data_IF_692904684623
#
_entry.id   IF_692904684623
#
_cell.length_a   1.000
_cell.length_b   1.000
_cell.length_c   1.000
_cell.angle_alpha   90.00
_cell.angle_beta   90.00
_cell.angle_gamma   90.00
#
_symmetry.space_group_name_H-M   'P 1'
#
loop_
_entity.id
_entity.type
_entity.pdbx_description
1 polymer ?
#
# COMPACT_ATOMS: atom_id res chain seq x y z
N UNK A 1 27.48 -17.94 7.09
CA UNK A 1 26.13 -17.69 6.32
C UNK A 1 25.59 -16.63 7.57
N UNK A 2 25.36 -17.03 9.13
CA UNK A 2 24.53 -16.32 9.66
C UNK A 2 25.05 -15.11 10.12
N UNK A 3 26.11 -14.42 10.00
CA UNK A 3 27.17 -13.46 10.35
C UNK A 3 26.78 -12.23 9.24
N UNK A 4 26.83 -12.75 8.08
CA UNK A 4 26.82 -11.57 7.04
C UNK A 4 25.54 -11.47 6.47
N UNK A 5 24.26 -12.16 6.41
CA UNK A 5 23.17 -12.18 6.31
C UNK A 5 22.49 -11.00 7.08
N UNK A 6 22.59 -11.25 8.79
CA UNK A 6 22.42 -9.96 9.86
C UNK A 6 22.63 -8.17 9.69
N UNK A 7 23.94 -8.92 9.11
CA UNK A 7 24.80 -7.81 9.07
C UNK A 7 23.91 -6.79 7.46
N UNK A 8 23.49 -7.64 6.77
CA UNK A 8 23.10 -7.17 5.21
C UNK A 8 21.75 -6.12 5.61
N UNK A 9 20.87 -7.12 6.30
CA UNK A 9 19.70 -6.62 7.17
C UNK A 9 19.61 -5.13 7.97
N UNK A 10 20.32 -5.14 8.98
CA UNK A 10 20.82 -4.19 9.93
C UNK A 10 20.83 -2.91 8.91
N UNK A 11 21.86 -2.88 7.93
CA UNK A 11 22.66 -2.42 6.94
C UNK A 11 21.18 -1.39 5.98
N UNK A 12 20.53 -2.52 5.91
CA UNK A 12 19.22 -2.29 4.82
C UNK A 12 18.39 -1.07 5.21
N UNK A 13 17.76 -1.73 6.55
CA UNK A 13 17.35 -0.72 7.60
C UNK A 13 18.32 0.39 8.27
N UNK A 14 18.79 0.72 8.60
CA UNK A 14 19.71 2.01 8.87
C UNK A 14 19.85 2.86 7.22
N UNK A 15 20.17 1.95 6.19
CA UNK A 15 20.09 3.07 4.94
C UNK A 15 18.48 3.49 4.85
N UNK A 16 17.57 2.76 4.83
CA UNK A 16 16.19 3.35 5.05
C UNK A 16 16.03 4.28 5.46
N UNK A 17 16.38 3.98 6.85
CA UNK A 17 16.08 5.32 8.33
C UNK A 17 16.87 6.23 7.55
N UNK A 18 18.62 6.50 7.75
CA UNK A 18 19.07 7.64 6.67
C UNK A 18 18.29 7.83 5.43
N UNK A 19 17.86 7.42 4.56
CA UNK A 19 17.42 8.58 3.56
C UNK A 19 15.87 9.05 4.10
N UNK A 20 15.46 8.39 5.10
CA UNK A 20 14.10 9.28 5.85
C UNK A 20 14.72 10.47 6.16
N UNK A 21 15.67 10.79 7.10
CA UNK A 21 16.61 12.06 7.46
C UNK A 21 17.35 12.81 6.48
N UNK A 22 18.03 12.18 5.21
CA UNK A 22 18.05 12.91 4.47
C UNK A 22 17.04 13.62 3.66
N UNK A 23 16.13 13.03 3.39
CA UNK A 23 15.05 13.61 2.86
C UNK A 23 14.00 15.00 3.59
N UNK A 24 14.26 14.44 4.32
CA UNK A 24 13.94 15.88 5.75
C UNK A 24 14.95 16.99 5.98
N UNK A 25 15.69 16.69 6.01
CA UNK A 25 17.05 18.10 5.99
C UNK A 25 17.23 18.54 4.74
N UNK A 26 17.60 17.61 4.03
CA UNK A 26 17.98 18.05 2.21
C UNK A 26 16.98 18.13 1.66
N UNK A 27 16.10 17.21 1.11
CA UNK A 27 14.82 16.94 -0.26
C UNK A 27 14.11 18.38 0.26
N UNK A 28 13.39 18.07 1.29
CA UNK A 28 12.61 19.12 1.90
C UNK A 28 12.45 20.55 1.18
N UNK A 29 13.54 20.79 1.96
CA UNK A 29 13.85 22.30 2.13
C UNK A 29 14.00 22.66 0.40
N UNK A 30 14.52 21.86 -0.34
CA UNK A 30 15.05 22.33 -1.84
C UNK A 30 13.72 22.01 -2.66
N UNK A 31 12.98 21.44 -2.36
CA UNK A 31 11.66 21.27 -3.11
C UNK A 31 10.70 22.07 -2.59
N UNK A 32 10.15 22.94 -1.41
CA UNK A 32 9.70 24.16 -0.87
C UNK A 32 10.27 25.05 -1.68
N UNK A 33 11.33 25.41 -1.95
CA UNK A 33 12.25 26.35 -2.80
C UNK A 33 11.62 26.49 -3.90
N UNK A 34 11.79 25.36 -4.64
CA UNK A 34 11.94 25.01 -6.13
C UNK A 34 10.79 24.68 -6.67
N UNK A 35 9.57 24.48 -6.05
CA UNK A 35 8.05 24.24 -6.30
C UNK A 35 7.38 25.74 -6.50
N UNK A 36 6.74 25.60 -7.50
CA UNK A 36 5.69 27.04 -7.98
C UNK A 36 4.16 26.34 -6.84
N UNK A 37 4.06 25.32 -6.29
CA UNK A 37 2.94 25.03 -6.29
C UNK A 37 3.04 24.08 -4.91
N UNK A 38 1.84 24.08 -4.16
CA UNK A 38 1.82 22.93 -3.08
C UNK A 38 1.75 21.38 -3.98
N UNK A 39 0.64 21.57 -5.45
CA UNK A 39 0.50 20.42 -5.65
C UNK A 39 1.93 19.97 -6.15
N UNK A 40 2.61 20.75 -7.23
CA UNK A 40 3.72 20.42 -7.61
C UNK A 40 4.85 19.92 -6.77
N UNK A 41 4.82 20.50 -5.28
CA UNK A 41 5.61 19.88 -4.57
C UNK A 41 5.50 18.49 -3.78
N UNK A 42 4.04 18.26 -3.93
CA UNK A 42 3.55 16.65 -3.28
C UNK A 42 4.23 15.95 -4.73
N UNK A 43 3.81 16.23 -5.84
CA UNK A 43 4.35 15.35 -6.57
C UNK A 43 5.63 15.17 -7.11
N UNK A 44 6.69 15.85 -7.40
CA UNK A 44 8.29 15.99 -7.20
C UNK A 44 8.54 15.12 -5.70
N UNK A 45 8.03 15.69 -4.52
CA UNK A 45 8.20 14.58 -3.14
C UNK A 45 7.95 13.12 -2.93
N UNK A 46 6.47 12.34 -4.12
CA UNK A 46 6.27 11.27 -4.32
C UNK A 46 7.20 10.76 -5.58
N UNK A 47 7.79 11.66 -6.81
CA UNK A 47 8.66 11.08 -7.08
C UNK A 47 9.96 10.90 -6.77
N UNK A 48 10.71 11.54 -6.10
CA UNK A 48 11.79 11.10 -5.01
C UNK A 48 11.27 10.24 -4.14
N UNK A 49 10.39 9.90 -3.64
CA UNK A 49 10.37 8.27 -2.91
C UNK A 49 10.37 7.20 -3.77
N UNK A 50 9.40 7.66 -4.62
CA UNK A 50 9.57 6.65 -5.68
C UNK A 50 10.67 6.08 -6.04
N UNK A 51 11.76 7.33 -6.64
CA UNK A 51 13.37 6.90 -7.08
C UNK A 51 14.36 6.15 -5.58
N UNK A 52 13.78 6.63 -4.49
CA UNK A 52 14.70 6.43 -3.27
C UNK A 52 14.15 4.51 -3.18
N UNK A 53 12.96 4.48 -3.01
CA UNK A 53 12.59 3.38 -3.08
C UNK A 53 12.60 2.27 -3.77
N UNK A 54 13.13 2.92 -5.39
CA UNK A 54 13.23 2.33 -6.22
C UNK A 54 14.92 1.54 -6.15
N UNK A 55 15.78 2.89 -5.61
CA UNK A 55 17.23 2.28 -5.46
C UNK A 55 17.34 1.06 -4.28
N UNK A 56 16.16 1.30 -2.90
CA UNK A 56 16.44 0.70 -1.80
C UNK A 56 16.05 -0.53 -2.13
N UNK A 57 14.84 -1.14 -3.38
CA UNK A 57 14.38 -2.22 -3.65
C UNK A 57 15.78 -2.89 -4.53
N UNK A 58 16.35 -1.90 -5.12
CA UNK A 58 17.27 -2.41 -6.14
C UNK A 58 19.08 -3.15 -5.32
N UNK A 59 19.24 -2.31 -4.06
CA UNK A 59 20.07 -2.87 -3.34
C UNK A 59 19.67 -4.41 -2.36
N UNK A 60 18.42 -4.52 -2.08
CA UNK A 60 18.22 -4.95 -1.54
C UNK A 60 17.94 -6.91 -2.33
N UNK A 61 17.31 -6.76 -3.27
CA UNK A 61 17.92 -7.49 -4.53
C UNK A 61 19.17 -7.65 -5.03
N UNK A 62 19.82 -7.32 -5.28
CA UNK A 62 21.21 -7.16 -5.39
C UNK A 62 22.49 -8.10 -3.66
N UNK A 63 21.75 -7.78 -2.95
CA UNK A 63 21.90 -8.39 -1.60
C UNK A 63 21.32 -9.82 -1.85
N UNK A 64 20.13 -10.34 -2.41
CA UNK A 64 19.24 -11.74 -2.23
C UNK A 64 18.81 -11.84 -1.34
N UNK A 65 18.00 -10.39 -1.23
CA UNK A 65 17.12 -10.44 0.32
C UNK A 65 15.63 -10.86 0.11
N UNK A 66 15.29 -10.23 -1.41
CA UNK A 66 14.49 -10.10 -1.94
C UNK A 66 14.24 -9.99 -3.35
N UNK A 67 13.70 -11.15 -3.94
CA UNK A 67 13.67 -10.76 -5.20
C UNK A 67 11.83 -10.13 -5.33
N UNK A 68 11.67 -9.24 -6.46
CA UNK A 68 10.30 -9.21 -7.16
C UNK A 68 9.64 -9.09 -8.31
N UNK A 69 8.66 -10.07 -8.12
CA UNK A 69 8.25 -9.99 -9.28
C UNK A 69 6.14 -9.26 -9.81
N UNK A 70 6.54 -8.80 -10.68
CA UNK A 70 5.00 -7.58 -11.06
C UNK A 70 4.56 -8.44 -12.12
N UNK A 71 3.29 -9.15 -11.70
CA UNK A 71 2.46 -9.39 -13.21
C UNK A 71 1.35 -8.45 -13.20
N UNK A 72 1.05 -8.54 -14.33
CA UNK A 72 -0.06 -7.45 -15.26
C UNK A 72 0.82 -5.28 -14.50
N UNK A 73 1.89 -5.42 -14.82
CA UNK A 73 2.26 -3.59 -14.91
C UNK A 73 1.23 -3.14 -14.75
N UNK A 74 1.07 -3.08 -16.43
CA UNK A 74 0.23 -1.66 -17.22
C UNK A 74 -1.21 -1.71 -16.29
N UNK A 75 -1.77 -2.67 -15.28
CA UNK A 75 -2.90 -2.52 -14.53
C UNK A 75 -2.56 -1.30 -13.34
N UNK A 76 -1.15 -1.69 -12.94
CA UNK A 76 -0.46 -0.61 -11.94
C UNK A 76 -0.10 0.81 -12.12
N UNK A 77 0.20 0.64 -13.80
CA UNK A 77 0.55 2.13 -14.29
C UNK A 77 -0.51 2.74 -14.65
N UNK A 78 -2.04 2.41 -14.40
CA UNK A 78 -2.89 3.56 -14.65
C UNK A 78 -3.26 4.80 -14.17
N UNK A 79 -3.54 5.58 -14.21
CA UNK A 79 -3.60 7.43 -13.92
C UNK A 79 -4.63 7.05 -13.25
N UNK A 80 -4.99 7.58 -11.95
CA UNK A 80 -5.80 7.62 -10.77
C UNK A 80 -6.58 6.37 -10.46
N UNK A 81 -5.93 5.30 -10.30
CA UNK A 81 -6.21 4.42 -9.77
C UNK A 81 -6.86 4.13 -8.24
N UNK A 82 -7.66 2.99 -8.58
CA UNK A 82 -7.65 2.62 -6.75
C UNK A 82 -6.96 1.43 -6.73
N UNK A 83 -5.58 1.16 -6.30
CA UNK A 83 -5.25 -0.26 -5.85
C UNK A 83 -5.16 -0.70 -4.59
N UNK A 84 -5.97 -1.56 -4.38
CA UNK A 84 -6.44 -2.28 -2.97
C UNK A 84 -5.71 -3.84 -2.56
N UNK A 85 -4.62 -3.13 -2.14
CA UNK A 85 -3.62 -4.27 -1.82
C UNK A 85 -3.75 -5.70 -1.06
N UNK A 86 -3.32 -6.46 -0.98
CA UNK A 86 -3.09 -7.57 0.33
C UNK A 86 -1.94 -7.37 0.95
N UNK A 87 -1.70 -7.42 2.59
CA UNK A 87 -0.55 -6.71 2.96
C UNK A 87 0.22 -7.82 3.53
N UNK A 88 0.86 -8.76 3.26
CA UNK A 88 1.82 -10.25 3.47
C UNK A 88 3.03 -9.59 4.22
N UNK A 89 3.99 -8.99 3.86
CA UNK A 89 5.15 -8.07 4.37
C UNK A 89 4.86 -7.04 4.54
N UNK A 90 6.38 -6.24 5.77
CA UNK A 90 6.45 -5.25 6.25
C UNK A 90 7.10 -4.23 4.77
N UNK A 91 7.88 -4.80 3.39
CA UNK A 91 8.67 -3.93 2.29
C UNK A 91 6.88 -3.99 0.93
N UNK A 92 5.96 -4.45 1.19
CA UNK A 92 5.17 -4.46 0.47
C UNK A 92 4.97 -3.24 -0.26
N UNK A 93 4.51 -1.84 0.97
CA UNK A 93 4.54 -0.69 0.36
C UNK A 93 5.77 -0.17 0.12
N UNK A 94 6.70 -0.66 0.35
CA UNK A 94 8.17 0.46 -0.54
C UNK A 94 8.42 -0.51 -1.58
N UNK A 95 8.14 -1.85 -2.06
CA UNK A 95 8.26 -1.98 -3.36
C UNK A 95 6.89 -1.66 -4.52
N UNK A 96 5.66 -1.81 -3.81
CA UNK A 96 4.83 -1.12 -4.64
C UNK A 96 5.12 0.15 -4.91
N UNK A 97 4.90 1.04 -3.98
CA UNK A 97 5.51 2.53 -4.45
C UNK A 97 6.79 2.79 -5.30
N UNK A 98 7.21 1.98 -5.25
CA UNK A 98 8.59 2.01 -6.55
C UNK A 98 8.27 1.44 -7.90
N UNK A 99 7.32 0.92 -7.63
CA UNK A 99 6.91 0.69 -9.44
C UNK A 99 5.69 1.43 -9.78
N UNK A 100 3.97 2.05 -8.84
CA UNK A 100 3.43 2.92 -9.52
C UNK A 100 4.16 4.41 -9.53
N UNK A 101 3.78 4.62 -10.65
CA UNK A 101 5.01 6.30 -10.85
C UNK A 101 4.07 7.62 -10.14
N UNK A 102 2.95 7.03 -10.02
CA UNK A 102 2.41 8.71 -9.14
C UNK A 102 1.41 8.00 -8.03
N UNK A 103 1.75 7.79 -7.03
CA UNK A 103 1.12 6.99 -5.90
C UNK A 103 0.64 8.04 -4.15
N UNK A 104 -0.16 7.71 -4.14
CA UNK A 104 -0.78 8.24 -2.43
C UNK A 104 -1.14 7.19 -1.40
N UNK A 105 -1.27 7.41 -0.61
CA UNK A 105 -1.61 6.05 0.35
C UNK A 105 -2.00 6.54 1.52
N UNK A 106 -2.47 5.70 2.22
CA UNK A 106 -2.64 5.82 4.10
C UNK A 106 -2.07 5.02 4.59
N UNK A 107 -1.49 6.18 5.93
CA UNK A 107 -0.44 6.01 6.60
C UNK A 107 -1.02 5.53 7.82
N UNK A 108 -0.40 5.03 8.81
CA UNK A 108 -0.73 4.88 10.59
C UNK A 108 -0.20 6.60 10.76
N UNK A 109 -1.04 7.19 11.70
CA UNK A 109 -0.31 8.13 12.46
C UNK A 109 0.60 8.35 12.89
N UNK A 110 1.23 6.96 13.97
CA UNK A 110 2.47 6.51 14.38
C UNK A 110 3.56 7.19 13.58
N UNK A 111 3.72 7.01 11.93
CA UNK A 111 4.52 6.98 10.81
C UNK A 111 4.58 8.81 10.90
N UNK A 112 4.25 9.23 11.12
CA UNK A 112 3.98 10.48 11.06
C UNK A 112 4.70 11.27 12.88
N UNK A 113 5.23 10.55 13.67
CA UNK A 113 5.77 10.67 14.66
C UNK A 113 7.25 10.42 14.61
N UNK A 114 7.07 9.72 13.70
CA UNK A 114 8.81 8.75 13.34
C UNK A 114 9.62 9.96 12.55
N UNK A 115 11.00 10.03 13.29
CA UNK A 115 11.86 10.87 13.30
C UNK A 115 12.39 11.13 11.41
N UNK A 116 12.15 9.20 10.91
CA UNK A 116 12.70 8.83 9.65
C UNK A 116 11.97 9.01 8.87
N UNK A 117 10.61 8.74 9.11
CA UNK A 117 9.70 8.90 8.35
C UNK A 117 8.60 9.80 7.86
N UNK A 118 8.26 10.63 8.94
CA UNK A 118 7.45 12.61 8.99
C UNK A 118 8.08 13.07 7.80
N UNK A 119 9.12 12.61 7.33
CA UNK A 119 9.16 14.35 6.52
C UNK A 119 8.78 13.83 5.11
N UNK A 120 9.06 12.67 4.38
CA UNK A 120 8.84 12.07 2.80
C UNK A 120 7.42 11.52 3.06
N UNK A 121 7.13 11.27 4.08
CA UNK A 121 5.10 11.33 4.44
C UNK A 121 4.65 12.80 4.18
N UNK A 122 5.00 13.58 4.67
CA UNK A 122 4.27 15.10 4.97
C UNK A 122 4.60 15.44 3.17
N UNK A 123 5.60 15.25 2.78
CA UNK A 123 5.78 16.04 1.58
C UNK A 123 5.37 15.00 0.55
N UNK A 124 5.06 14.24 0.35
CA UNK A 124 4.33 13.31 -0.40
C UNK A 124 2.94 13.76 -0.21
N UNK A 125 2.48 14.19 0.77
CA UNK A 125 1.23 14.45 1.06
C UNK A 125 0.12 13.13 1.33
N UNK A 126 1.40 11.95 1.74
CA UNK A 126 0.13 11.00 2.33
C UNK A 126 -0.89 11.20 3.45
N UNK A 127 -2.06 10.57 3.47
CA UNK A 127 -3.20 10.90 4.32
C UNK A 127 -3.34 9.67 5.37
N UNK A 128 -2.78 10.61 6.56
CA UNK A 128 -3.37 9.94 8.14
C UNK A 128 -4.59 9.12 7.63
N UNK A 129 -4.59 7.75 8.50
CA UNK A 129 -5.69 6.96 8.95
C UNK A 129 -6.54 8.18 10.30
N UNK A 130 -6.10 8.89 10.33
CA UNK A 130 -6.67 9.67 11.48
C UNK A 130 -7.50 10.98 11.35
N UNK A 131 -7.32 10.86 9.71
CA UNK A 131 -7.98 12.42 8.96
C UNK A 131 -9.82 12.52 8.91
N UNK A 132 -10.34 11.13 9.24
CA UNK A 132 -11.41 10.93 8.74
C UNK A 132 -12.23 10.99 7.52
N UNK A 133 -13.42 11.74 7.95
CA UNK A 133 -14.15 11.84 6.33
C UNK A 133 -13.43 12.72 5.57
N UNK A 134 -12.68 13.78 5.65
CA UNK A 134 -11.90 14.91 5.15
C UNK A 134 -10.88 14.33 3.97
N UNK A 135 -10.42 12.82 4.85
CA UNK A 135 -10.02 12.13 3.82
C UNK A 135 -9.93 11.64 2.53
N UNK A 136 -11.51 11.04 2.58
CA UNK A 136 -12.41 11.01 1.08
C UNK A 136 -12.12 11.91 0.02
N UNK A 137 -12.59 13.25 0.25
CA UNK A 137 -12.65 14.25 -0.42
C UNK A 137 -11.14 14.70 -1.12
N UNK A 138 -10.34 14.51 -0.24
CA UNK A 138 -8.30 14.74 -0.38
C UNK A 138 -8.01 13.94 -1.09
N UNK A 139 -8.69 12.49 -0.71
CA UNK A 139 -8.64 11.50 -1.66
C UNK A 139 -8.86 11.39 -3.32
N UNK A 140 -10.33 12.09 -3.62
CA UNK A 140 -10.79 11.81 -4.56
C UNK A 140 -10.16 13.18 -5.56
N UNK A 141 -9.73 14.18 -4.94
CA UNK A 141 -9.02 15.81 -5.61
C UNK A 141 -7.66 14.92 -6.14
N UNK A 142 -7.00 14.27 -5.48
CA UNK A 142 -5.63 13.38 -6.02
C UNK A 142 -5.95 12.11 -7.15
N UNK A 143 -6.71 11.43 -7.03
CA UNK A 143 -7.42 10.57 -8.15
C UNK A 143 -7.73 11.37 -9.44
N UNK A 144 -8.69 12.67 -9.40
CA UNK A 144 -9.00 13.43 -10.92
C UNK A 144 -7.48 14.12 -10.71
N UNK A 145 -6.58 14.61 -9.92
CA UNK A 145 -5.07 14.77 -10.84
C UNK A 145 -4.10 13.66 -11.33
N UNK A 146 -5.00 12.33 -11.70
CA UNK A 146 -4.00 10.83 -11.83
C UNK A 146 -3.52 10.57 -11.15
N UNK A 147 -3.55 10.81 -9.54
CA UNK A 147 -2.26 10.42 -8.94
C UNK A 147 -2.51 8.67 -8.62
N UNK A 148 -2.31 7.72 -8.57
CA UNK A 148 -2.87 6.71 -7.96
C UNK A 148 -3.05 6.33 -6.55
N UNK A 149 -4.21 5.47 -5.73
CA UNK A 149 -4.61 5.40 -4.22
C UNK A 149 -4.01 4.17 -4.16
N UNK A 150 -2.81 4.03 -3.72
CA UNK A 150 -2.67 2.51 -3.28
C UNK A 150 -3.14 2.37 -1.54
N UNK A 151 -3.99 1.26 -1.19
CA UNK A 151 -4.23 1.03 0.01
C UNK A 151 -4.25 -0.10 0.28
N UNK A 152 -3.70 -0.56 1.73
CA UNK A 152 -4.08 -2.19 2.38
C UNK A 152 -5.43 -1.99 3.28
N UNK A 153 -6.88 -2.38 2.53
CA UNK A 153 -7.91 -2.64 3.40
C UNK A 153 -7.70 -3.67 4.43
N UNK A 154 -6.94 -4.54 4.82
CA UNK A 154 -6.70 -5.02 5.94
C UNK A 154 -6.52 -3.90 6.97
N UNK A 155 -5.71 -3.09 7.13
CA UNK A 155 -5.50 -2.07 8.00
C UNK A 155 -3.85 -2.41 8.68
N UNK A 156 -3.55 -3.69 8.74
CA UNK A 156 -2.60 -4.57 9.06
C UNK A 156 -1.67 -5.06 8.21
N UNK A 157 -0.41 -6.12 8.64
CA UNK A 157 -0.11 -6.84 7.86
C UNK A 157 -0.92 -7.87 7.99
N UNK A 158 -1.13 -8.65 6.78
CA UNK A 158 -1.68 -10.41 6.78
C UNK A 158 -1.17 -11.11 7.98
N UNK A 159 -1.91 -11.84 8.87
CA UNK A 159 -1.15 -13.23 9.51
C UNK A 159 -0.83 -14.04 8.77
N UNK A 160 0.36 -14.55 9.37
CA UNK A 160 1.33 -16.02 8.81
C UNK A 160 0.33 -16.72 8.56
N UNK A 161 -1.02 -17.29 10.07
CA UNK A 161 -2.10 -18.07 10.03
C UNK A 161 -3.14 -17.61 9.71
N UNK A 162 -4.04 -18.21 8.71
CA UNK A 162 -5.66 -17.70 8.87
C UNK A 162 -5.84 -19.22 9.52
N UNK A 163 -7.51 -19.19 10.30
CA UNK A 163 -7.66 -20.04 9.94
C UNK A 163 -8.59 -20.29 8.63
N UNK A 164 -8.73 -21.62 8.31
CA UNK A 164 -8.98 -22.35 7.11
C UNK A 164 -10.61 -21.60 6.98
N UNK A 165 -10.63 -21.06 5.32
CA UNK A 165 -12.27 -20.42 5.56
C UNK A 165 -12.91 -19.41 5.93
N UNK A 166 -11.77 -18.45 6.60
CA UNK A 166 -11.91 -17.09 7.37
C UNK A 166 -11.18 -15.98 6.42
N UNK A 167 -11.97 -14.91 6.43
CA UNK A 167 -11.07 -13.82 5.17
C UNK A 167 -10.88 -12.93 6.35
N UNK A 168 -9.74 -12.05 6.48
CA UNK A 168 -9.33 -11.32 7.01
C UNK A 168 -10.42 -10.10 7.19
N UNK A 169 -10.44 -9.34 8.20
CA UNK A 169 -11.39 -8.16 8.21
C UNK A 169 -11.16 -7.00 7.78
N UNK A 170 -11.57 -6.91 6.29
CA UNK A 170 -11.57 -5.43 5.64
C UNK A 170 -11.80 -4.25 5.93
N UNK A 171 -11.22 -3.20 6.29
CA UNK A 171 -12.11 -1.76 6.41
C UNK A 171 -12.49 -1.21 4.93
N UNK A 172 -13.54 -0.74 4.96
CA UNK A 172 -14.37 0.10 3.51
C UNK A 172 -13.75 1.13 3.05
N UNK A 173 -12.78 1.70 3.37
CA UNK A 173 -12.32 2.89 2.80
C UNK A 173 -12.00 2.92 1.83
N UNK A 174 -11.33 1.88 1.13
CA UNK A 174 -11.25 1.43 -0.68
C UNK A 174 -12.63 1.53 -1.47
N UNK A 175 -13.49 0.84 -0.77
CA UNK A 175 -15.23 0.96 -1.23
C UNK A 175 -16.21 1.99 -1.41
N UNK A 176 -15.71 2.90 -0.40
CA UNK A 176 -16.45 4.40 0.00
C UNK A 176 -15.81 5.36 -0.94
N UNK A 177 -14.10 5.67 -0.91
CA UNK A 177 -13.94 6.32 -2.06
C UNK A 177 -14.17 5.72 -3.55
N UNK A 178 -13.95 4.37 -3.99
CA UNK A 178 -14.56 4.38 -5.10
C UNK A 178 -16.35 4.65 -5.48
N UNK A 179 -16.84 4.32 -4.51
CA UNK A 179 -18.64 4.69 -4.76
C UNK A 179 -18.63 6.22 -4.93
N UNK A 180 -17.87 6.90 -4.08
CA UNK A 180 -17.89 8.25 -4.14
C UNK A 180 -17.27 8.56 -5.14
N UNK A 181 -16.49 8.50 -5.82
CA UNK A 181 -15.82 8.91 -7.12
C UNK A 181 -16.46 7.88 -8.22
N UNK A 182 -17.18 6.69 -8.28
CA UNK A 182 -17.86 6.10 -9.29
C UNK A 182 -16.67 5.46 -9.66
N UNK A 183 -15.74 5.40 -9.63
CA UNK A 183 -14.38 4.33 -9.99
C UNK A 183 -14.53 3.23 -9.61
N UNK A 184 -13.44 2.53 -10.16
CA UNK A 184 -13.50 0.73 -10.25
C UNK A 184 -12.64 0.73 -9.14
N UNK A 185 -12.30 -0.22 -8.85
CA UNK A 185 -11.24 -0.63 -7.92
C UNK A 185 -10.29 -2.09 -8.31
N UNK A 186 -8.96 -1.61 -8.93
CA UNK A 186 -8.01 -2.79 -9.08
C UNK A 186 -7.40 -3.32 -8.07
N UNK A 187 -7.77 -4.60 -7.59
CA UNK A 187 -7.54 -5.73 -6.80
C UNK A 187 -6.31 -5.97 -7.08
N UNK A 188 -5.13 -6.00 -6.21
CA UNK A 188 -3.57 -6.20 -6.23
C UNK A 188 -3.44 -7.50 -5.12
N UNK A 189 -2.67 -8.52 -5.70
CA UNK A 189 -2.44 -9.96 -4.89
C UNK A 189 -1.03 -9.82 -4.79
N UNK A 190 -1.08 -9.66 -3.59
CA UNK A 190 0.79 -10.13 -3.19
C UNK A 190 0.57 -11.09 -2.20
N UNK A 191 2.13 -11.84 -2.92
CA UNK A 191 2.44 -13.40 -2.04
C UNK A 191 3.89 -12.81 -1.86
N UNK A 192 4.21 -13.55 -0.76
CA UNK A 192 5.51 -13.25 -0.25
C UNK A 192 5.86 -15.08 0.42
N UNK A 193 6.66 -15.39 -0.73
CA UNK A 193 7.40 -16.85 -0.23
C UNK A 193 8.96 -17.22 -0.18
N UNK A 194 9.75 -17.68 0.49
CA UNK A 194 9.24 -17.63 2.39
C UNK A 194 8.57 -16.54 2.31
N UNK A 195 7.56 -16.98 3.25
CA UNK A 195 7.29 -15.72 4.22
C UNK A 195 8.05 -15.26 5.09
N UNK A 196 8.41 -13.86 5.19
CA UNK A 196 9.05 -12.59 5.97
C UNK A 196 8.49 -11.76 6.02
N UNK A 197 9.38 -10.87 7.34
CA UNK A 197 8.89 -9.80 7.71
C UNK A 197 7.06 -9.25 8.10
N UNK A 198 6.91 -10.67 8.35
CA UNK A 198 5.21 -10.54 8.74
C UNK A 198 5.12 -9.98 9.91
N UNK A 199 3.67 -10.15 10.76
CA UNK A 199 3.50 -9.50 11.73
C UNK A 199 4.30 -10.07 13.03
N UNK A 200 3.69 -11.75 12.76
CA UNK A 200 4.33 -12.64 14.18
C UNK A 200 5.94 -12.92 14.19
N UNK A 201 6.66 -12.84 13.15
CA UNK A 201 7.87 -12.61 13.20
C UNK A 201 8.67 -11.72 13.42
N UNK A 202 9.83 -11.62 14.00
CA UNK A 202 10.60 -9.98 14.17
C UNK A 202 11.08 -10.23 12.30
N UNK A 203 11.78 -8.86 12.54
CA UNK A 203 12.70 -9.12 11.65
C UNK A 203 14.32 -9.31 11.41
N UNK A 204 14.71 -9.93 12.87
CA UNK A 204 15.69 -10.28 12.92
C UNK A 204 15.90 -12.07 12.91
N UNK A 205 14.43 -12.59 12.20
CA UNK A 205 14.05 -13.77 11.85
C UNK A 205 14.26 -14.25 10.24
N UNK A 206 15.31 -14.08 9.41
CA UNK A 206 15.93 -14.16 8.68
C UNK A 206 15.39 -15.57 7.68
N UNK A 207 14.82 -15.60 6.42
CA UNK A 207 14.65 -16.72 5.80
C UNK A 207 15.92 -17.44 5.17
N UNK A 208 16.15 -18.50 5.14
CA UNK A 208 17.31 -19.47 4.45
C UNK A 208 17.58 -19.17 3.19
N UNK A 209 16.19 -18.70 2.22
CA UNK A 209 16.19 -18.57 1.04
C UNK A 209 15.69 -17.02 0.51
N UNK A 210 16.15 -16.37 -0.14
CA UNK A 210 15.84 -15.01 -0.97
C UNK A 210 14.18 -15.23 -0.68
N UNK A 211 13.47 -13.60 -0.26
CA UNK A 211 12.43 -13.62 0.04
C UNK A 211 11.59 -13.40 -1.38
N UNK A 212 10.28 -14.04 -2.31
CA UNK A 212 9.81 -13.95 -4.00
C UNK A 212 8.74 -13.19 -3.28
N UNK A 213 8.44 -11.72 -3.89
CA UNK A 213 7.51 -10.82 -3.37
C UNK A 213 6.93 -10.63 -4.65
N UNK A 214 5.59 -11.32 -4.94
CA UNK A 214 5.16 -11.25 -6.33
C UNK A 214 3.41 -10.49 -5.95
N UNK A 215 3.32 -9.24 -7.22
CA UNK A 215 2.40 -8.59 -7.09
C UNK A 215 1.83 -8.75 -8.37
N UNK A 216 0.94 -9.43 -8.30
CA UNK A 216 -0.59 -9.38 -9.08
C UNK A 216 -1.76 -8.58 -9.05
N UNK A 217 -1.87 -7.94 -10.40
CA UNK A 217 -3.08 -6.72 -10.76
C UNK A 217 -3.91 -7.57 -11.22
N UNK A 218 -4.76 -7.51 -10.84
CA UNK A 218 -6.39 -8.51 -11.26
C UNK A 218 -6.92 -7.42 -11.65
N UNK A 219 -8.48 -8.11 -12.57
CA UNK A 219 -9.29 -7.22 -13.30
C UNK A 219 -9.79 -6.63 -12.27
N UNK A 220 -10.00 -5.52 -12.75
CA UNK A 220 -10.59 -4.29 -12.23
C UNK A 220 -12.29 -4.65 -11.45
N UNK A 221 -12.70 -4.35 -10.97
CA UNK A 221 -14.03 -4.68 -10.14
C UNK A 221 -14.28 -3.22 -10.43
N UNK A 222 -15.87 -2.72 -11.13
CA UNK A 222 -16.23 -1.79 -11.04
C UNK A 222 -17.17 -1.09 -9.86
N UNK A 223 -17.35 -0.30 -9.79
CA UNK A 223 -18.21 0.76 -8.65
C UNK A 223 -19.76 0.72 -9.33
N UNK A 224 -19.86 0.92 -10.70
CA UNK A 224 -21.13 0.45 -11.27
C UNK A 224 -22.60 -0.18 -10.29
N UNK A 225 -22.34 -1.20 -10.38
CA UNK A 225 -23.35 -2.50 -9.80
C UNK A 225 -23.32 -2.04 -7.93
N UNK A 226 -22.91 -1.22 -7.49
CA UNK A 226 -23.05 -0.95 -6.04
C UNK A 226 -23.31 0.43 -5.96
N UNK A 227 -23.53 1.18 -7.10
CA UNK A 227 -23.93 2.24 -6.81
C UNK A 227 -25.41 2.58 -6.91
N UNK A 228 -26.51 1.63 -7.64
CA UNK A 228 -27.82 1.79 -6.45
C UNK A 228 -27.74 1.29 -5.95
N UNK A 229 -27.42 0.45 -4.89
CA UNK A 229 -26.78 0.26 -4.09
C UNK A 229 -26.45 1.62 -2.78
N UNK A 230 -26.08 2.73 -3.38
CA UNK A 230 -25.68 3.54 -2.28
C UNK A 230 -26.39 4.70 -1.89
N UNK A 231 -27.38 4.43 -3.35
CA UNK A 231 -28.58 5.76 -2.96
C UNK A 231 -29.46 4.83 -2.01
N UNK A 232 -29.59 3.63 -1.61
CA UNK A 232 -30.07 3.26 -0.25
C UNK A 232 -29.71 2.92 0.90
N UNK A 233 -29.46 2.35 2.17
CA UNK A 233 -28.33 2.46 3.16
C UNK A 233 -27.04 2.80 2.50
N UNK A 234 -26.04 3.58 2.22
CA UNK A 234 -24.98 3.57 1.69
C UNK A 234 -23.60 2.74 2.22
N UNK A 235 -24.19 2.70 3.57
CA UNK A 235 -23.20 1.19 4.36
C UNK A 235 -23.41 -0.07 3.70
N UNK A 236 -24.49 -0.78 3.20
CA UNK A 236 -24.70 -1.67 2.50
C UNK A 236 -24.19 -1.67 1.42
N UNK A 237 -23.48 -1.19 0.51
CA UNK A 237 -23.19 -0.71 -1.07
C UNK A 237 -21.79 -1.04 -0.46
N UNK A 238 -21.19 -0.56 0.28
CA UNK A 238 -19.53 -0.25 0.67
C UNK A 238 -19.36 -1.70 1.22
N UNK A 239 -20.12 -2.17 1.96
CA UNK A 239 -20.11 -3.60 2.85
C UNK A 239 -19.82 -4.30 1.42
N UNK A 240 -21.17 -4.47 0.58
CA UNK A 240 -21.04 -5.82 -0.39
C UNK A 240 -19.60 -4.89 -1.39
N UNK A 241 -19.20 -4.35 -1.59
CA UNK A 241 -18.23 -3.60 -2.63
C UNK A 241 -17.00 -4.43 -1.51
N UNK A 242 -16.68 -4.47 -0.63
CA UNK A 242 -15.71 -4.49 0.15
C UNK A 242 -15.60 -5.99 0.26
N UNK A 243 -16.47 -7.31 0.02
CA UNK A 243 -16.96 -8.22 0.34
C UNK A 243 -16.38 -8.75 -1.39
N UNK A 244 -16.81 -8.41 -2.13
CA UNK A 244 -16.49 -8.81 -3.45
C UNK A 244 -14.76 -8.74 -3.58
N UNK A 245 -14.09 -7.27 -3.16
CA UNK A 245 -12.76 -7.14 -3.36
C UNK A 245 -11.89 -8.39 -2.45
N UNK A 246 -12.59 -8.34 -1.11
CA UNK A 246 -12.49 -9.47 -0.25
C UNK A 246 -11.81 -10.71 -1.01
N UNK A 247 -12.98 -11.29 -1.57
CA UNK A 247 -13.08 -12.45 -2.50
C UNK A 247 -11.69 -12.47 -3.70
N UNK A 248 -11.45 -11.30 -4.55
CA UNK A 248 -10.36 -11.14 -5.00
C UNK A 248 -8.93 -11.45 -4.67
N UNK A 249 -8.80 -11.02 -3.77
CA UNK A 249 -7.54 -10.50 -2.59
C UNK A 249 -7.19 -11.77 -2.33
N UNK A 250 -7.65 -12.57 -1.53
CA UNK A 250 -7.69 -13.76 -0.83
C UNK A 250 -9.14 -14.95 -1.23
N UNK A 251 -8.34 -15.50 -2.59
CA UNK A 251 -9.22 -17.15 -3.13
C UNK A 251 -9.02 -18.12 -2.15
N UNK A 252 -10.02 -19.29 -1.95
CA UNK A 252 -10.18 -20.20 -1.71
C UNK A 252 -10.64 -19.99 0.02
N UNK A 253 -11.19 -19.03 -0.05
CA UNK A 253 -12.09 -18.37 1.26
C UNK A 253 -13.37 -18.55 1.51
N UNK A 254 -14.29 -19.58 2.16
CA UNK A 254 -15.52 -19.97 2.18
C UNK A 254 -16.42 -18.89 2.57
N UNK A 255 -17.30 -18.89 1.63
CA UNK A 255 -18.50 -17.42 1.77
C UNK A 255 -19.06 -17.36 3.54
N UNK A 256 -19.20 -16.95 3.94
CA UNK A 256 -19.77 -16.96 5.53
C UNK A 256 -21.57 -16.73 4.87
N UNK A 257 -21.84 -18.36 4.89
CA UNK A 257 -23.36 -18.21 4.62
C UNK A 257 -24.32 -17.25 5.28
N UNK A 258 -25.52 -17.02 4.88
CA UNK A 258 -26.19 -16.33 5.05
C UNK A 258 -27.06 -16.30 6.56
N UNK A 259 -26.66 -17.38 7.50
CA UNK A 259 -26.89 -18.02 8.62
C UNK A 259 -25.75 -17.79 9.96
N UNK A 260 -24.86 -16.74 8.99
CA UNK A 260 -23.70 -16.27 10.53
C UNK A 260 -23.93 -14.79 10.14
N UNK A 261 -24.94 -14.02 9.86
CA UNK A 261 -25.31 -12.57 10.54
C UNK A 261 -25.83 -12.42 11.65
N UNK A 262 -25.06 -11.66 12.53
CA UNK A 262 -25.98 -11.10 13.65
C UNK A 262 -26.62 -10.63 13.48
#
# INVERSE_FOLDING_TARGET
WSSDVCSSDLFAFALFGLGGVIFGLLITPVLKMTSKSPEEERRRARAVVRWWFGRFVAIITALRLVRVEVRNPEALMKEGAILACSHPSLIDVVCLLSVVPEATTIVKAALLRNIFTRAPIRAAGYVSNAEGPDAIEKLARELDSGTAFVIFPEGTRTPSEFPEGEMPRLHRGAAQLALHTGRSITPVRISASPRWLTKDHGWWHLPEKPMTLTFEALPEIPAAPYLDLYNSPPRLAARRFTLALGRELFPGIRQPTSSDAP
#
